data_IF_630428082553
#
_entry.id   IF_630428082553
#
_cell.length_a   1.000
_cell.length_b   1.000
_cell.length_c   1.000
_cell.angle_alpha   90.00
_cell.angle_beta   90.00
_cell.angle_gamma   90.00
#
_symmetry.space_group_name_H-M   'P 1'
#
loop_
_entity.id
_entity.type
_entity.pdbx_description
1 polymer ?
#
# COMPACT_ATOMS: atom_id res chain seq x y z
N UNK A 1 -32.10 -41.68 37.34
CA UNK A 1 -32.21 -42.30 36.20
C UNK A 1 -33.29 -40.96 36.25
N UNK A 2 -33.11 -39.84 35.68
CA UNK A 2 -34.03 -38.96 35.71
C UNK A 2 -34.92 -39.44 34.30
N UNK A 3 -36.61 -39.23 34.57
CA UNK A 3 -37.57 -39.89 33.80
C UNK A 3 -37.73 -38.34 32.44
N UNK A 4 -37.60 -39.13 31.53
CA UNK A 4 -37.68 -37.82 30.11
C UNK A 4 -38.61 -37.69 30.04
N UNK A 5 -39.44 -36.64 30.61
CA UNK A 5 -40.79 -36.30 30.25
C UNK A 5 -41.36 -35.56 29.74
N UNK A 6 -41.98 -35.53 28.53
CA UNK A 6 -42.86 -34.84 27.28
C UNK A 6 -44.08 -34.36 27.89
N UNK A 7 -44.30 -33.36 29.10
CA UNK A 7 -45.60 -33.22 30.07
C UNK A 7 -46.58 -31.81 29.74
N UNK A 8 -46.84 -31.62 28.98
CA UNK A 8 -47.89 -31.08 28.96
C UNK A 8 -49.14 -31.63 29.58
N UNK A 9 -48.77 -32.62 30.07
CA UNK A 9 -49.80 -33.47 30.44
C UNK A 9 -49.31 -35.06 31.16
N UNK A 10 -49.02 -34.80 32.60
CA UNK A 10 -49.79 -35.46 33.52
C UNK A 10 -49.31 -34.76 34.88
N UNK A 11 -50.06 -34.54 35.73
CA UNK A 11 -50.14 -33.70 37.08
C UNK A 11 -49.29 -34.99 38.08
N UNK A 12 -49.22 -34.56 39.36
CA UNK A 12 -48.65 -35.30 40.18
C UNK A 12 -47.72 -34.60 40.62
N UNK A 13 -46.97 -33.70 41.65
CA UNK A 13 -45.86 -33.33 42.21
C UNK A 13 -45.53 -31.89 42.55
N UNK A 14 -46.10 -31.24 43.24
CA UNK A 14 -45.76 -30.15 43.67
C UNK A 14 -44.48 -30.24 44.42
N UNK A 15 -43.37 -29.67 44.28
CA UNK A 15 -42.05 -30.05 45.02
C UNK A 15 -41.98 -28.22 44.80
N UNK A 16 -41.72 -28.11 46.51
CA UNK A 16 -41.12 -26.55 47.18
C UNK A 16 -40.31 -26.18 46.87
N UNK A 17 -39.80 -25.49 45.54
CA UNK A 17 -38.22 -25.13 45.47
C UNK A 17 -37.78 -25.63 44.43
N UNK A 18 -38.88 -26.75 43.43
CA UNK A 18 -38.27 -27.20 42.59
C UNK A 18 -38.98 -27.54 41.65
N UNK A 19 -39.11 -26.37 40.68
CA UNK A 19 -40.11 -26.46 39.74
C UNK A 19 -39.78 -26.76 38.52
N UNK A 20 -40.88 -26.80 37.31
CA UNK A 20 -40.16 -27.16 36.23
C UNK A 20 -39.64 -26.34 35.40
N UNK A 21 -38.60 -26.57 34.58
CA UNK A 21 -37.64 -26.07 33.69
C UNK A 21 -37.25 -26.64 32.27
N UNK A 22 -37.52 -26.60 30.91
CA UNK A 22 -37.21 -26.72 29.63
C UNK A 22 -36.11 -26.58 29.79
N UNK A 23 -35.17 -27.95 28.99
CA UNK A 23 -33.90 -27.78 29.11
C UNK A 23 -33.25 -27.35 27.42
N UNK A 24 -32.92 -26.10 27.06
CA UNK A 24 -32.33 -25.56 25.71
C UNK A 24 -32.29 -26.20 24.79
N UNK A 25 -31.83 -26.97 24.58
CA UNK A 25 -30.98 -28.70 23.81
C UNK A 25 -31.97 -29.35 23.23
N UNK A 26 -32.43 -29.84 24.07
CA UNK A 26 -33.26 -31.34 23.96
C UNK A 26 -34.92 -31.48 23.96
N UNK A 27 -34.95 -29.99 24.46
CA UNK A 27 -36.71 -29.59 24.80
C UNK A 27 -37.65 -30.14 25.44
N UNK A 28 -36.75 -30.86 26.48
CA UNK A 28 -37.54 -32.01 27.53
C UNK A 28 -37.96 -30.91 28.51
N UNK A 29 -39.18 -31.32 29.29
CA UNK A 29 -38.85 -30.64 30.80
C UNK A 29 -38.17 -31.17 31.69
N UNK A 30 -37.44 -30.65 32.48
CA UNK A 30 -36.58 -31.10 33.99
C UNK A 30 -37.21 -30.60 35.27
N UNK A 31 -36.69 -31.21 36.39
CA UNK A 31 -36.84 -29.94 37.74
C UNK A 31 -35.69 -29.43 37.49
N UNK A 32 -35.99 -28.28 38.16
CA UNK A 32 -34.81 -27.28 38.34
C UNK A 32 -33.73 -28.09 39.19
N UNK A 33 -33.94 -28.69 40.15
CA UNK A 33 -32.27 -29.60 40.68
C UNK A 33 -31.66 -30.25 39.99
N UNK A 34 -32.25 -30.80 38.63
CA UNK A 34 -31.80 -31.85 37.63
C UNK A 34 -30.62 -31.19 36.00
N UNK A 35 -30.94 -29.68 36.38
CA UNK A 35 -30.72 -28.67 35.76
C UNK A 35 -29.48 -27.97 35.67
N UNK A 36 -28.87 -27.51 35.08
CA UNK A 36 -27.30 -27.33 35.26
C UNK A 36 -27.14 -26.04 33.85
N UNK A 37 -26.44 -24.88 34.37
CA UNK A 37 -26.09 -23.87 33.95
C UNK A 37 -24.50 -24.40 32.89
N UNK A 38 -25.18 -24.10 31.46
CA UNK A 38 -23.54 -24.46 30.53
C UNK A 38 -22.90 -23.50 30.66
N UNK A 39 -21.60 -23.58 29.59
CA UNK A 39 -20.93 -22.62 29.50
C UNK A 39 -21.17 -20.79 28.81
N UNK A 40 -22.22 -21.46 27.66
CA UNK A 40 -22.98 -20.18 27.12
C UNK A 40 -24.35 -19.68 27.79
N UNK A 41 -24.60 -20.11 28.95
CA UNK A 41 -25.32 -19.65 29.76
C UNK A 41 -26.35 -19.95 29.38
N UNK A 42 -26.96 -21.39 28.60
CA UNK A 42 -27.61 -22.32 28.51
C UNK A 42 -28.35 -23.32 30.04
N UNK A 43 -29.54 -23.19 29.56
CA UNK A 43 -30.12 -23.90 30.79
C UNK A 43 -30.62 -25.56 30.29
N UNK A 44 -29.02 -26.44 30.82
CA UNK A 44 -29.38 -27.81 30.07
C UNK A 44 -29.36 -28.63 31.39
N UNK A 45 -30.76 -29.57 30.87
CA UNK A 45 -30.32 -31.46 31.81
C UNK A 45 -28.45 -31.84 31.41
N UNK A 46 -28.49 -32.75 33.06
CA UNK A 46 -27.37 -33.24 33.10
C UNK A 46 -26.79 -33.90 31.90
N UNK A 47 -27.62 -34.57 31.02
CA UNK A 47 -26.98 -35.11 29.65
C UNK A 47 -26.91 -34.84 28.74
N UNK A 48 -27.25 -33.28 28.29
CA UNK A 48 -26.69 -32.64 27.70
C UNK A 48 -25.84 -31.41 28.38
N UNK A 49 -25.40 -31.58 29.45
CA UNK A 49 -24.59 -30.71 30.05
C UNK A 49 -22.91 -31.29 29.37
N UNK A 50 -22.38 -29.72 28.90
CA UNK A 50 -20.75 -30.35 28.84
C UNK A 50 -19.60 -29.47 29.29
N UNK A 51 -18.79 -29.83 29.44
CA UNK A 51 -17.76 -28.87 29.72
C UNK A 51 -17.22 -28.03 28.88
N UNK A 52 -16.78 -26.88 29.03
CA UNK A 52 -16.50 -25.78 28.55
C UNK A 52 -15.02 -26.41 28.14
N UNK A 53 -14.59 -26.07 26.71
CA UNK A 53 -13.29 -26.19 26.00
C UNK A 53 -12.34 -25.14 27.17
N UNK A 54 -10.94 -25.69 27.08
CA UNK A 54 -10.31 -24.91 27.82
C UNK A 54 -9.56 -23.99 27.12
N UNK A 55 -9.44 -24.20 25.83
CA UNK A 55 -9.14 -23.56 25.08
C UNK A 55 -9.70 -22.68 24.18
N UNK A 56 -11.55 -21.89 24.49
CA UNK A 56 -11.86 -20.68 24.81
C UNK A 56 -11.40 -19.87 24.86
N UNK A 57 -10.91 -20.38 26.37
CA UNK A 57 -10.36 -18.79 27.32
C UNK A 57 -9.32 -18.22 26.67
N UNK A 58 -8.36 -18.97 25.81
CA UNK A 58 -6.58 -18.25 25.88
C UNK A 58 -7.17 -17.27 24.51
N UNK A 59 -6.42 -16.55 24.92
CA UNK A 59 -6.30 -14.85 23.87
C UNK A 59 -4.99 -15.02 23.36
N UNK A 60 -4.69 -15.06 21.79
CA UNK A 60 -3.53 -14.83 21.15
C UNK A 60 -2.35 -13.97 21.61
N UNK A 61 -1.44 -14.25 21.75
CA UNK A 61 -0.56 -13.51 22.28
C UNK A 61 0.41 -12.66 21.11
N UNK A 62 0.28 -11.16 20.98
CA UNK A 62 0.59 -10.06 19.76
C UNK A 62 2.40 -10.90 19.75
N UNK A 63 2.48 -11.35 18.66
CA UNK A 63 3.62 -11.96 18.08
C UNK A 63 4.26 -10.56 17.33
N UNK A 64 5.95 -10.42 17.76
CA UNK A 64 6.62 -9.90 16.64
C UNK A 64 7.17 -10.50 15.11
N UNK A 65 6.43 -10.14 14.44
CA UNK A 65 6.67 -10.15 13.11
C UNK A 65 7.67 -10.16 12.90
N UNK A 66 8.26 -8.46 13.02
CA UNK A 66 8.70 -7.54 12.36
C UNK A 66 10.60 -8.07 12.42
N UNK A 67 11.01 -8.32 11.43
CA UNK A 67 12.62 -8.84 11.49
C UNK A 67 13.52 -7.45 12.17
N UNK A 68 14.32 -8.10 12.90
CA UNK A 68 15.13 -6.82 13.76
C UNK A 68 16.37 -6.17 13.00
N UNK A 69 16.54 -6.88 11.74
CA UNK A 69 16.92 -6.03 10.86
C UNK A 69 17.09 -6.34 9.41
N UNK A 70 15.93 -5.27 8.71
CA UNK A 70 15.45 -5.39 7.22
C UNK A 70 16.81 -5.27 6.76
N UNK A 71 17.46 -5.88 5.93
CA UNK A 71 17.91 -5.45 4.45
C UNK A 71 17.50 -4.02 3.62
N UNK A 72 18.22 -3.01 3.99
CA UNK A 72 17.48 -2.21 2.74
C UNK A 72 17.42 -2.49 1.08
N UNK A 73 15.84 -2.54 0.70
CA UNK A 73 15.83 -2.42 -0.68
C UNK A 73 16.84 -1.35 -1.33
N UNK A 74 17.90 -1.84 -2.20
CA UNK A 74 18.29 -0.89 -3.11
C UNK A 74 17.68 0.13 -3.60
N UNK A 75 17.65 1.46 -3.35
CA UNK A 75 16.95 2.28 -3.72
C UNK A 75 17.15 2.37 -5.48
N UNK A 76 15.65 2.36 -5.94
CA UNK A 76 15.29 2.28 -7.38
C UNK A 76 16.38 2.89 -8.07
N UNK A 77 16.88 1.90 -9.46
CA UNK A 77 17.69 3.48 -9.94
C UNK A 77 17.25 4.20 -10.52
N UNK A 78 17.67 5.43 -9.95
CA UNK A 78 18.08 6.71 -10.30
C UNK A 78 18.73 6.68 -11.79
N UNK A 79 18.54 6.54 -13.39
CA UNK A 79 19.31 6.12 -14.30
C UNK A 79 20.19 7.68 -14.44
N UNK A 80 19.63 8.59 -13.80
CA UNK A 80 20.12 9.95 -14.37
C UNK A 80 21.26 9.91 -13.52
N UNK A 81 22.62 10.13 -13.24
CA UNK A 81 23.64 10.30 -12.76
C UNK A 81 24.49 12.02 -13.19
N UNK A 82 24.04 12.29 -14.42
CA UNK A 82 25.06 13.36 -14.58
C UNK A 82 24.06 13.49 -15.97
N UNK A 83 23.95 15.22 -16.21
CA UNK A 83 23.76 15.63 -17.22
C UNK A 83 24.76 16.67 -17.98
N UNK A 84 24.50 16.53 -19.76
CA UNK A 84 25.62 16.91 -20.13
C UNK A 84 24.51 18.09 -21.48
N UNK A 85 25.51 19.50 -21.36
CA UNK A 85 24.68 20.39 -21.96
C UNK A 85 25.05 20.31 -23.58
N UNK A 86 23.84 20.86 -24.29
CA UNK A 86 23.79 20.77 -25.83
C UNK A 86 24.96 22.41 -26.12
N UNK A 87 25.15 22.77 -27.50
CA UNK A 87 25.57 23.94 -27.98
C UNK A 87 24.76 25.51 -27.09
N UNK A 88 23.91 25.08 -26.93
CA UNK A 88 22.67 26.21 -25.70
C UNK A 88 23.00 25.86 -24.44
N UNK A 89 23.78 26.31 -23.65
CA UNK A 89 24.41 25.94 -22.52
C UNK A 89 23.14 26.62 -21.64
N UNK A 90 22.09 25.92 -21.50
CA UNK A 90 20.88 26.69 -20.37
C UNK A 90 20.62 26.18 -18.80
N UNK A 91 21.65 24.92 -18.41
CA UNK A 91 21.30 24.47 -17.21
C UNK A 91 22.35 24.55 -16.46
N UNK A 92 22.89 25.14 -15.12
CA UNK A 92 23.81 24.80 -14.55
C UNK A 92 23.67 23.25 -13.97
N UNK A 93 24.42 22.20 -13.48
CA UNK A 93 24.00 20.33 -13.40
C UNK A 93 25.33 20.26 -12.50
N UNK A 94 24.41 19.73 -11.45
CA UNK A 94 25.48 18.82 -10.21
C UNK A 94 24.97 17.26 -10.65
N UNK A 95 25.90 16.21 -10.60
CA UNK A 95 25.18 15.06 -11.24
C UNK A 95 23.97 15.07 -11.72
N UNK A 96 22.84 14.30 -10.83
CA UNK A 96 21.57 14.37 -11.36
C UNK A 96 20.89 15.86 -11.21
N UNK A 97 21.15 16.34 -10.45
CA UNK A 97 20.19 17.77 -10.00
C UNK A 97 20.30 19.35 -10.91
N UNK A 98 19.44 19.55 -11.33
CA UNK A 98 19.29 20.99 -12.30
C UNK A 98 19.67 22.19 -11.15
N UNK A 99 21.04 22.16 -11.25
CA UNK A 99 21.14 23.51 -9.82
C UNK A 99 20.33 24.87 -10.54
N UNK A 100 20.64 25.35 -11.59
CA UNK A 100 20.41 26.10 -12.21
C UNK A 100 18.95 25.88 -13.77
N UNK A 101 18.47 27.07 -14.10
CA UNK A 101 18.18 26.42 -15.57
C UNK A 101 17.31 28.61 -15.24
N UNK A 102 17.70 28.49 -16.91
CA UNK A 102 17.92 29.90 -17.36
C UNK A 102 17.09 29.58 -18.63
N UNK A 103 16.32 31.10 -19.26
CA UNK A 103 15.98 31.24 -20.98
C UNK A 103 17.06 30.70 -21.93
N UNK A 104 16.63 30.08 -22.73
CA UNK A 104 18.03 30.60 -23.82
C UNK A 104 17.01 31.38 -24.89
N UNK A 105 18.10 31.66 -25.89
CA UNK A 105 17.72 32.65 -27.14
C UNK A 105 17.54 31.56 -28.18
N UNK A 106 17.55 30.22 -27.90
CA UNK A 106 17.36 29.13 -29.00
C UNK A 106 17.30 27.49 -28.08
N UNK A 107 16.91 26.62 -28.65
CA UNK A 107 16.62 25.08 -28.57
C UNK A 107 17.46 25.06 -27.15
N UNK A 108 17.24 25.00 -26.27
CA UNK A 108 18.42 24.67 -25.42
C UNK A 108 18.28 23.26 -24.71
N UNK A 109 19.64 22.00 -24.51
CA UNK A 109 19.01 20.97 -24.37
C UNK A 109 19.64 20.13 -23.06
N UNK A 110 19.65 19.97 -22.46
CA UNK A 110 20.96 19.10 -21.78
C UNK A 110 20.55 17.10 -21.85
N UNK A 111 21.56 17.05 -22.33
CA UNK A 111 21.30 15.28 -22.13
C UNK A 111 21.78 14.44 -20.81
N UNK A 112 20.64 13.27 -20.60
CA UNK A 112 21.53 12.37 -19.22
C UNK A 112 22.41 11.65 -20.09
N UNK A 113 22.87 11.13 -19.08
CA UNK A 113 24.36 10.08 -19.48
C UNK A 113 23.65 9.06 -20.17
N UNK A 114 25.07 8.08 -20.96
CA UNK A 114 24.64 7.51 -21.67
C UNK A 114 24.25 5.95 -21.20
N UNK A 115 22.90 6.34 -20.95
CA UNK A 115 22.58 4.91 -20.02
C UNK A 115 20.79 5.04 -21.25
N UNK A 116 21.28 3.84 -21.84
CA UNK A 116 19.85 3.14 -22.74
C UNK A 116 18.49 2.98 -21.73
N UNK A 117 17.42 3.29 -21.52
CA UNK A 117 16.43 2.86 -21.14
C UNK A 117 15.76 1.26 -22.05
N UNK A 118 15.47 0.42 -21.35
CA UNK A 118 14.73 -0.92 -21.65
C UNK A 118 13.53 -0.46 -22.30
N UNK A 119 12.80 -0.86 -23.77
CA UNK A 119 11.43 -0.73 -24.27
C UNK A 119 10.86 -2.06 -22.92
N UNK A 120 9.90 -1.77 -22.97
CA UNK A 120 8.19 -2.60 -21.90
C UNK A 120 8.71 -2.18 -20.40
N UNK A 121 9.91 -1.37 -20.14
CA UNK A 121 10.34 -1.34 -18.56
C UNK A 121 9.92 -0.13 -17.90
N UNK A 122 9.16 0.14 -16.78
CA UNK A 122 8.94 0.73 -16.08
C UNK A 122 10.05 1.79 -15.63
N UNK A 123 10.08 3.54 -15.38
CA UNK A 123 11.63 4.07 -14.66
C UNK A 123 10.64 4.95 -13.66
N UNK A 124 11.72 5.29 -12.79
CA UNK A 124 11.08 6.32 -11.95
C UNK A 124 12.62 6.68 -11.89
N UNK A 125 12.12 8.51 -12.39
CA UNK A 125 13.53 9.58 -12.40
C UNK A 125 13.31 10.60 -10.84
N UNK A 126 13.92 10.45 -10.34
CA UNK A 126 14.42 11.92 -9.69
C UNK A 126 14.83 13.09 -9.78
N UNK A 127 15.01 13.91 -9.86
CA UNK A 127 15.56 15.26 -10.10
C UNK A 127 14.81 16.77 -9.18
N UNK A 128 15.98 17.36 -8.22
CA UNK A 128 15.46 18.77 -8.34
C UNK A 128 16.02 19.53 -8.74
N UNK A 129 15.05 20.69 -9.60
CA UNK A 129 14.94 21.73 -10.24
C UNK A 129 15.05 22.78 -9.91
N UNK A 130 16.16 23.85 -9.44
CA UNK A 130 15.96 24.94 -9.15
C UNK A 130 15.59 26.22 -9.96
N UNK A 131 14.43 26.58 -10.74
CA UNK A 131 14.43 27.28 -11.36
C UNK A 131 14.31 28.88 -11.48
N UNK A 132 15.82 29.80 -11.78
CA UNK A 132 16.07 30.76 -11.60
C UNK A 132 15.01 32.06 -12.30
N UNK A 133 14.81 32.19 -13.23
CA UNK A 133 14.27 32.35 -14.84
C UNK A 133 13.71 31.68 -16.09
N UNK A 134 12.03 32.14 -16.16
CA UNK A 134 12.43 31.86 -17.83
C UNK A 134 10.75 30.42 -17.53
N UNK A 135 10.88 29.68 -18.35
CA UNK A 135 10.09 28.68 -18.58
C UNK A 135 10.57 27.57 -18.06
N UNK A 136 9.92 26.67 -17.34
CA UNK A 136 10.07 25.55 -16.52
C UNK A 136 10.38 24.18 -17.84
N UNK A 137 11.68 23.82 -17.39
CA UNK A 137 11.92 23.04 -18.69
C UNK A 137 10.93 21.20 -18.40
N UNK A 138 10.96 21.19 -19.46
CA UNK A 138 10.32 19.74 -20.08
C UNK A 138 11.35 18.34 -20.31
N UNK A 139 10.89 17.34 -19.28
CA UNK A 139 11.52 15.58 -19.57
C UNK A 139 10.48 15.26 -20.89
N UNK A 140 11.59 14.43 -21.45
CA UNK A 140 11.73 14.10 -23.10
C UNK A 140 12.29 12.75 -23.09
N UNK A 141 11.90 11.83 -24.09
CA UNK A 141 12.78 10.58 -24.63
C UNK A 141 13.19 11.19 -25.63
N UNK A 142 14.71 10.38 -26.14
CA UNK A 142 15.04 10.90 -27.64
C UNK A 142 15.89 10.02 -27.93
N UNK A 143 16.48 10.35 -29.57
CA UNK A 143 17.36 9.23 -29.92
C UNK A 143 18.83 9.98 -29.30
N UNK A 144 20.08 9.33 -29.82
CA UNK A 144 21.77 9.51 -29.33
C UNK A 144 21.89 10.69 -30.49
N UNK A 145 21.75 12.33 -29.81
CA UNK A 145 22.29 13.69 -30.42
C UNK A 145 20.93 14.27 -30.63
N UNK A 146 19.47 14.08 -30.72
CA UNK A 146 18.33 14.43 -30.97
C UNK A 146 17.54 14.08 -29.59
N UNK A 147 16.89 15.67 -29.20
CA UNK A 147 15.69 15.70 -28.22
C UNK A 147 14.19 15.59 -29.08
N UNK A 148 14.09 14.34 -29.94
CA UNK A 148 12.80 14.26 -30.77
C UNK A 148 11.92 13.19 -30.43
N UNK A 149 11.79 12.72 -28.77
CA UNK A 149 10.62 11.68 -28.40
C UNK A 149 9.82 12.25 -27.89
N UNK A 150 8.92 11.37 -26.91
CA UNK A 150 7.76 11.30 -26.41
C UNK A 150 8.25 12.74 -25.03
N UNK A 151 7.32 13.20 -24.55
CA UNK A 151 6.96 14.11 -23.50
C UNK A 151 6.52 13.25 -21.85
N UNK A 152 7.59 13.29 -21.16
CA UNK A 152 7.69 12.37 -20.07
C UNK A 152 7.16 13.49 -18.64
N UNK A 153 7.32 14.72 -18.90
CA UNK A 153 6.48 15.35 -18.35
C UNK A 153 7.12 17.19 -18.05
N UNK A 154 6.66 17.85 -17.29
CA UNK A 154 7.34 19.71 -17.40
C UNK A 154 7.99 19.70 -15.94
N UNK A 155 9.15 19.54 -15.34
CA UNK A 155 9.70 19.53 -13.81
C UNK A 155 8.89 21.00 -13.58
N UNK A 156 8.57 20.93 -12.43
CA UNK A 156 8.39 21.95 -11.22
C UNK A 156 9.75 22.43 -10.29
N UNK A 157 9.79 23.87 -9.99
CA UNK A 157 10.51 24.20 -8.95
C UNK A 157 10.78 22.94 -7.78
N UNK A 158 11.77 23.05 -7.41
CA UNK A 158 11.58 21.51 -6.50
C UNK A 158 11.89 20.79 -6.95
N UNK A 159 11.78 19.74 -5.89
CA UNK A 159 11.99 17.96 -6.04
C UNK A 159 10.60 17.71 -7.15
N UNK A 160 11.59 16.99 -8.27
CA UNK A 160 10.57 16.50 -9.06
C UNK A 160 10.55 14.16 -8.97
N UNK A 161 9.56 14.32 -9.39
CA UNK A 161 9.32 12.53 -9.32
C UNK A 161 8.27 12.36 -10.83
N UNK A 162 9.13 11.54 -11.63
CA UNK A 162 8.72 11.25 -13.15
C UNK A 162 8.90 9.68 -13.28
N UNK A 163 7.71 9.16 -13.53
CA UNK A 163 7.34 7.72 -13.53
C UNK A 163 6.79 8.03 -15.00
N UNK A 164 7.14 6.88 -15.83
CA UNK A 164 7.10 6.13 -17.35
C UNK A 164 7.53 5.09 -17.73
N UNK A 165 7.08 4.39 -18.73
CA UNK A 165 7.42 2.97 -19.54
C UNK A 165 8.17 3.16 -20.60
N UNK A 166 9.23 2.64 -20.88
CA UNK A 166 10.16 3.39 -21.81
C UNK A 166 9.39 2.58 -23.20
N UNK A 167 8.97 3.58 -24.13
CA UNK A 167 8.78 2.96 -25.25
C UNK A 167 9.86 2.33 -26.33
N UNK A 168 11.14 2.68 -25.83
CA UNK A 168 12.20 2.01 -27.30
C UNK A 168 13.73 2.08 -26.53
N UNK A 169 14.96 1.84 -26.93
CA UNK A 169 16.05 2.25 -26.26
C UNK A 169 16.21 3.99 -26.50
N UNK A 170 16.10 4.79 -26.27
CA UNK A 170 16.23 6.04 -25.95
C UNK A 170 17.11 6.58 -24.35
N UNK A 171 17.38 7.89 -24.70
CA UNK A 171 17.80 8.62 -23.80
C UNK A 171 16.91 9.29 -23.51
N UNK A 172 17.16 10.10 -22.31
CA UNK A 172 16.38 11.24 -21.71
C UNK A 172 17.02 12.44 -22.04
N UNK A 173 16.49 13.61 -22.20
CA UNK A 173 16.66 15.04 -22.62
C UNK A 173 15.93 15.89 -21.29
N UNK A 174 16.47 16.89 -21.14
CA UNK A 174 15.68 18.05 -20.32
C UNK A 174 15.79 18.68 -21.40
N UNK A 175 14.62 19.53 -22.03
CA UNK A 175 14.80 20.97 -22.95
C UNK A 175 14.16 21.80 -22.50
N UNK A 176 14.83 23.28 -22.88
CA UNK A 176 14.06 24.56 -22.39
C UNK A 176 13.96 25.08 -23.73
N UNK A 177 12.81 25.25 -23.59
CA UNK A 177 12.13 26.14 -24.95
C UNK A 177 12.41 27.75 -24.74
N UNK A 178 12.88 28.52 -26.34
CA UNK A 178 13.38 29.55 -25.97
C UNK A 178 11.94 30.33 -25.82
N UNK A 179 11.83 30.58 -25.17
CA UNK A 179 10.72 32.03 -24.63
C UNK A 179 10.98 33.17 -25.51
N UNK A 180 9.27 32.99 -26.25
CA UNK A 180 9.31 33.79 -27.75
C UNK A 180 9.60 35.52 -27.08
N UNK A 181 9.96 35.88 -25.95
CA UNK A 181 10.22 37.18 -25.69
C UNK A 181 11.59 37.80 -26.01
N UNK A 182 12.63 37.01 -26.25
CA UNK A 182 13.29 37.50 -27.03
C UNK A 182 13.30 38.73 -28.22
N UNK A 183 12.90 39.34 -28.11
CA UNK A 183 12.54 40.64 -28.76
C UNK A 183 13.16 41.72 -28.75
#
# INVERSE_FOLDING_TARGET
MSIRETHRSDGDGFIPGDWWLVCDVCGFDYRSSDMKERWDHAMVCTECWEKRNEQEGVRGIAEKIAVPIARPVPDDNNLIKSWTNSTYETFETTDSQITEAVNSAGNGSARSNDTTVASGTNYSISSTLTLNSGQAPTLITGSSGSADGTTLGTLSNGPNTINFEADSSTYLYITNTADSDYS
#
